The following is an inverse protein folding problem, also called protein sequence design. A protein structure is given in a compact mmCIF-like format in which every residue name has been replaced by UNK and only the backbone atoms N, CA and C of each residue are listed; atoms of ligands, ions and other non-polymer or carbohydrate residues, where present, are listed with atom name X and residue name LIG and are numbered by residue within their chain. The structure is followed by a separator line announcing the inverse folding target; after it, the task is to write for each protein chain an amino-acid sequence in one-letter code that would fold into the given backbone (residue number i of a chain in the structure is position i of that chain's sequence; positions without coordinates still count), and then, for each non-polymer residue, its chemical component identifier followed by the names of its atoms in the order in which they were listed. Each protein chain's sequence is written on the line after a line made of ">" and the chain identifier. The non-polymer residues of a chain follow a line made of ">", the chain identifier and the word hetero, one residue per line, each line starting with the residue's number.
data_IF_205067787126
#
_entry.id   IF_205067787126
#
_cell.length_a   1.000
_cell.length_b   1.000
_cell.length_c   1.000
_cell.angle_alpha   90.00
_cell.angle_beta   90.00
_cell.angle_gamma   90.00
#
_symmetry.space_group_name_H-M   'P 1'
#
loop_
_entity.id
_entity.type
_entity.pdbx_description
1 polymer ?
#
# COMPACT_ATOMS: atom_id res chain seq x y z
N UNK A 1 -0.79 -9.58 44.16
CA UNK A 1 0.19 -8.58 43.60
C UNK A 1 0.51 -9.09 42.52
N UNK A 2 0.10 -10.01 41.24
CA UNK A 2 0.36 -11.55 40.59
C UNK A 2 1.56 -11.47 39.42
N UNK A 3 2.76 -12.06 39.73
CA UNK A 3 3.46 -12.31 38.76
C UNK A 3 3.22 -12.96 37.07
N UNK A 4 2.46 -12.94 37.28
CA UNK A 4 1.71 -13.61 35.74
C UNK A 4 1.64 -12.55 34.79
N UNK A 5 1.47 -11.11 35.21
CA UNK A 5 1.35 -9.77 34.53
C UNK A 5 2.60 -9.86 33.95
N UNK A 6 3.70 -9.76 34.45
CA UNK A 6 4.72 -9.38 33.94
C UNK A 6 5.73 -9.98 32.87
N UNK A 7 5.15 -11.49 32.28
CA UNK A 7 5.44 -12.34 31.48
C UNK A 7 4.58 -11.84 30.11
N UNK A 8 3.36 -11.75 29.56
CA UNK A 8 2.70 -11.48 28.84
C UNK A 8 3.34 -9.58 27.98
N UNK A 9 3.76 -9.16 28.89
CA UNK A 9 4.38 -7.60 28.67
C UNK A 9 6.28 -7.66 28.47
N UNK A 10 6.82 -9.24 28.47
CA UNK A 10 7.67 -8.58 27.71
C UNK A 10 8.25 -9.87 26.61
N UNK A 11 7.11 -10.20 25.89
CA UNK A 11 6.69 -10.69 24.54
C UNK A 11 6.32 -9.56 23.61
N UNK A 12 5.60 -8.24 24.47
CA UNK A 12 5.62 -7.41 23.27
C UNK A 12 6.53 -6.52 22.65
N UNK A 13 8.02 -7.08 23.00
CA UNK A 13 9.22 -6.02 22.42
C UNK A 13 10.55 -7.73 22.03
N UNK A 14 10.21 -8.41 22.00
CA UNK A 14 10.90 -9.55 21.45
C UNK A 14 10.36 -9.43 19.64
N UNK A 15 11.52 -9.32 19.10
CA UNK A 15 11.27 -9.64 17.46
C UNK A 15 11.41 -10.55 17.50
N UNK A 16 10.10 -10.96 16.68
CA UNK A 16 9.62 -12.56 16.23
C UNK A 16 10.21 -12.87 15.21
N UNK A 17 11.39 -13.42 15.20
CA UNK A 17 12.12 -14.22 15.03
C UNK A 17 11.71 -15.13 13.51
N UNK A 18 10.91 -15.86 13.94
CA UNK A 18 10.03 -17.20 13.35
C UNK A 18 9.22 -16.28 12.27
N UNK A 19 8.91 -15.17 12.12
CA UNK A 19 8.10 -14.23 11.44
C UNK A 19 8.98 -13.61 10.57
N UNK A 20 10.58 -13.36 11.34
CA UNK A 20 10.81 -12.00 10.52
C UNK A 20 11.85 -12.73 8.71
N UNK A 21 11.46 -12.30 8.12
CA UNK A 21 11.61 -13.01 6.21
C UNK A 21 11.87 -12.10 5.46
N UNK A 22 13.59 -11.45 5.89
CA UNK A 22 14.15 -10.25 5.51
C UNK A 22 14.31 -10.34 3.84
N UNK A 23 14.68 -12.28 3.49
CA UNK A 23 14.48 -12.35 1.82
C UNK A 23 13.63 -12.17 1.39
N UNK A 24 12.54 -12.74 1.70
CA UNK A 24 11.10 -12.18 1.16
C UNK A 24 10.69 -11.26 0.98
N UNK A 25 10.81 -10.57 1.72
CA UNK A 25 10.60 -9.25 1.80
C UNK A 25 11.14 -8.09 1.10
N UNK A 26 12.74 -8.39 1.03
CA UNK A 26 13.73 -7.87 0.24
C UNK A 26 13.40 -7.88 -1.61
N UNK A 27 12.95 -9.50 -1.22
CA UNK A 27 12.69 -9.83 -2.50
C UNK A 27 11.13 -9.69 -3.19
N UNK A 28 10.07 -9.23 -2.79
CA UNK A 28 8.75 -8.60 -3.11
C UNK A 28 9.39 -7.07 -3.29
N UNK A 29 10.08 -6.13 -2.29
CA UNK A 29 10.28 -5.37 -2.67
C UNK A 29 11.06 -4.87 -3.65
N UNK A 30 12.37 -5.82 -4.15
CA UNK A 30 13.52 -6.15 -5.34
C UNK A 30 12.14 -5.66 -7.08
N UNK A 31 11.37 -7.03 -6.53
CA UNK A 31 10.28 -7.00 -7.86
C UNK A 31 8.79 -6.04 -7.83
N UNK A 32 8.57 -5.77 -6.89
CA UNK A 32 7.71 -4.49 -6.96
C UNK A 32 8.73 -2.74 -7.95
N UNK A 33 9.89 -2.83 -7.16
CA UNK A 33 10.88 -1.91 -7.47
C UNK A 33 11.61 -1.83 -8.85
N UNK A 34 11.22 -3.15 -9.35
CA UNK A 34 11.78 -3.18 -10.60
C UNK A 34 10.54 -3.19 -11.82
N UNK A 35 9.43 -3.77 -11.30
CA UNK A 35 7.84 -3.68 -11.67
C UNK A 35 7.90 -2.23 -12.16
N UNK A 36 8.30 -1.31 -11.43
CA UNK A 36 7.66 0.28 -11.46
C UNK A 36 8.75 0.74 -12.36
N UNK A 37 9.72 0.40 -12.19
CA UNK A 37 10.98 0.82 -12.78
C UNK A 37 11.03 0.53 -14.60
N UNK A 38 10.66 -0.32 -14.87
CA UNK A 38 10.09 -0.92 -16.23
C UNK A 38 9.17 -0.39 -16.49
N UNK A 39 7.71 -0.17 -16.00
CA UNK A 39 7.07 0.80 -16.22
C UNK A 39 7.37 2.28 -16.77
N UNK A 40 8.06 2.75 -15.67
CA UNK A 40 8.59 4.45 -16.02
C UNK A 40 9.17 4.60 -17.31
N UNK A 41 10.44 3.00 -17.39
CA UNK A 41 11.08 2.95 -18.87
C UNK A 41 9.82 3.18 -19.94
N UNK A 42 9.38 2.09 -19.86
CA UNK A 42 8.13 1.79 -21.11
C UNK A 42 7.38 3.24 -21.25
N UNK A 43 7.12 3.63 -20.81
CA UNK A 43 5.73 5.18 -20.96
C UNK A 43 6.37 6.13 -20.39
N UNK A 44 7.58 6.48 -20.30
CA UNK A 44 7.78 7.53 -20.31
C UNK A 44 7.36 8.65 -19.05
N UNK A 45 6.55 7.95 -18.47
CA UNK A 45 5.50 8.70 -17.41
C UNK A 45 5.52 8.21 -16.08
N UNK A 46 4.94 8.97 -14.90
CA UNK A 46 5.09 9.00 -13.72
C UNK A 46 3.82 9.18 -13.28
N UNK A 47 2.81 7.91 -13.27
CA UNK A 47 1.86 8.22 -12.38
C UNK A 47 1.68 7.01 -11.57
N UNK A 48 1.33 6.83 -10.41
CA UNK A 48 0.87 6.12 -9.35
C UNK A 48 -0.26 5.21 -9.41
N UNK A 49 -0.50 3.99 -8.95
CA UNK A 49 -1.43 3.35 -9.12
C UNK A 49 -2.96 4.04 -9.30
N UNK A 50 -3.13 4.82 -8.32
CA UNK A 50 -4.83 5.75 -9.02
C UNK A 50 -4.48 6.58 -9.61
N UNK A 51 -3.24 7.24 -10.25
CA UNK A 51 -3.13 7.84 -11.36
C UNK A 51 -3.57 6.98 -12.63
N UNK A 52 -2.83 5.66 -12.67
CA UNK A 52 -3.14 4.99 -13.42
C UNK A 52 -5.01 4.81 -13.81
N UNK A 53 -5.09 4.51 -12.46
CA UNK A 53 -7.29 4.29 -12.41
C UNK A 53 -7.48 5.63 -13.11
N UNK A 54 -7.41 6.43 -12.34
CA UNK A 54 -7.40 7.67 -13.20
C UNK A 54 -7.18 8.57 -14.43
N UNK A 55 -6.15 7.97 -15.11
CA UNK A 55 -5.79 8.06 -16.47
C UNK A 55 -6.52 6.65 -17.42
N UNK A 56 -7.24 6.20 -17.20
CA UNK A 56 -8.48 5.11 -18.05
C UNK A 56 -8.99 5.16 -17.59
N UNK A 57 -9.79 6.20 -16.94
CA UNK A 57 -11.47 7.39 -16.62
C UNK A 57 -11.23 8.14 -17.50
N UNK A 58 -10.03 8.95 -18.04
CA UNK A 58 -10.22 9.65 -19.22
C UNK A 58 -9.84 9.07 -21.05
N UNK A 59 -10.89 9.55 -21.09
CA UNK A 59 -10.54 9.19 -22.99
C UNK A 59 -9.62 9.28 -23.63
N UNK A 60 -8.87 10.17 -23.79
CA UNK A 60 -7.73 10.77 -24.45
C UNK A 60 -6.38 10.83 -23.69
N UNK A 61 -6.25 9.42 -22.99
CA UNK A 61 -4.97 9.26 -22.59
C UNK A 61 -3.96 8.29 -23.34
N UNK A 62 -3.09 8.77 -23.63
CA UNK A 62 -1.81 8.14 -24.74
C UNK A 62 -1.37 6.84 -23.90
N UNK A 63 -0.90 6.01 -24.15
CA UNK A 63 -0.48 4.78 -23.76
C UNK A 63 -1.90 4.09 -22.70
N UNK A 64 -2.65 3.74 -22.92
CA UNK A 64 -3.75 3.57 -22.31
C UNK A 64 -4.07 1.80 -22.01
N UNK A 65 -3.52 1.22 -22.95
CA UNK A 65 -3.34 -0.34 -23.08
C UNK A 65 -1.96 -0.81 -22.59
N UNK A 66 -0.96 0.02 -22.16
CA UNK A 66 0.20 0.20 -21.24
C UNK A 66 -0.19 -0.31 -19.82
N UNK A 67 -0.87 0.95 -19.75
CA UNK A 67 -1.24 1.29 -18.23
C UNK A 67 -2.50 -0.12 -17.72
N UNK A 68 -3.39 0.09 -18.84
CA UNK A 68 -4.27 -1.31 -18.60
C UNK A 68 -3.64 -2.59 -18.36
N UNK A 69 -2.63 -3.41 -19.00
CA UNK A 69 -1.92 -4.26 -19.09
C UNK A 69 -1.26 -4.43 -17.78
N UNK A 70 -1.02 -3.44 -17.43
CA UNK A 70 0.18 -3.24 -15.98
C UNK A 70 -0.61 -3.62 -14.77
N UNK A 71 -1.84 -3.17 -14.84
CA UNK A 71 -3.12 -3.18 -13.74
C UNK A 71 -4.03 -4.23 -14.06
N UNK A 72 -3.77 -5.06 -14.91
CA UNK A 72 -4.31 -6.21 -14.93
C UNK A 72 -3.23 -7.70 -14.97
N UNK A 73 -2.20 -6.81 -14.71
CA UNK A 73 -1.12 -8.11 -13.97
C UNK A 73 -0.83 -7.78 -12.71
N UNK A 74 -1.20 -6.89 -12.13
CA UNK A 74 -1.68 -6.71 -10.55
C UNK A 74 -2.73 -6.80 -10.26
N UNK A 75 -3.59 -7.57 -11.00
CA UNK A 75 -5.01 -8.22 -10.35
C UNK A 75 -4.68 -9.67 -10.70
N UNK A 76 -4.12 -10.22 -11.75
CA UNK A 76 -3.49 -11.63 -11.86
C UNK A 76 -2.94 -11.96 -10.94
N UNK A 77 -1.56 -11.66 -10.71
CA UNK A 77 -0.17 -11.41 -10.27
C UNK A 77 -1.31 -12.71 -8.88
N UNK A 78 -2.08 -11.91 -7.75
CA UNK A 78 -2.33 -12.64 -6.67
C UNK A 78 -3.33 -13.82 -6.71
N UNK A 79 -3.69 -13.78 -8.20
CA UNK A 79 -5.01 -14.67 -8.42
C UNK A 79 -4.33 -16.10 -8.61
N UNK A 80 -3.11 -15.55 -9.92
CA UNK A 80 -2.30 -16.78 -10.38
C UNK A 80 -1.28 -17.43 -8.91
N UNK A 81 -0.86 -16.85 -7.47
CA UNK A 81 -0.27 -17.40 -6.84
C UNK A 81 -1.17 -17.96 -5.97
N UNK A 82 -2.90 -17.47 -5.96
CA UNK A 82 -3.55 -18.44 -5.42
C UNK A 82 -3.45 -19.85 -5.86
N UNK A 83 -3.26 -20.21 -6.75
CA UNK A 83 -3.20 -21.70 -7.33
C UNK A 83 -1.88 -22.18 -6.40
N UNK A 84 -0.93 -21.66 -5.80
CA UNK A 84 0.11 -22.22 -5.72
C UNK A 84 0.33 -21.77 -4.10
N UNK A 85 -0.09 -20.80 -3.64
CA UNK A 85 -0.15 -20.96 -1.90
C UNK A 85 -2.25 -20.39 -1.21
N UNK A 86 -2.49 -21.02 -0.28
CA UNK A 86 -3.64 -20.81 0.04
C UNK A 86 -4.15 -19.24 0.54
N UNK A 87 -4.90 -18.41 -0.37
CA UNK A 87 -4.80 -16.58 0.07
C UNK A 87 -5.33 -16.79 1.51
N UNK A 88 -4.76 -15.95 2.43
CA UNK A 88 -5.24 -15.78 4.22
C UNK A 88 -6.35 -14.92 3.79
N UNK A 89 -7.72 -16.15 4.99
CA UNK A 89 -8.84 -15.87 4.87
C UNK A 89 -9.03 -14.01 5.34
N UNK A 90 -9.51 -13.11 4.71
CA UNK A 90 -9.93 -12.00 4.43
C UNK A 90 -10.86 -11.77 5.77
N UNK A 91 -10.56 -11.73 7.13
CA UNK A 91 -11.81 -11.32 7.90
C UNK A 91 -11.56 -9.75 7.81
N UNK A 92 -12.78 -8.71 7.60
CA UNK A 92 -13.04 -7.88 7.47
C UNK A 92 -14.17 -7.64 8.81
N UNK A 93 -13.23 -7.19 9.81
CA UNK A 93 -13.47 -6.66 11.47
C UNK A 93 -14.27 -5.58 11.17
N UNK A 94 -14.11 -4.88 9.56
CA UNK A 94 -15.06 -3.35 9.62
C UNK A 94 -16.77 -3.92 8.98
N UNK A 95 -17.52 -3.54 9.65
CA UNK A 95 -18.65 -3.67 8.49
C UNK A 95 -18.07 -2.91 7.81
N UNK A 96 -19.41 -3.42 6.50
CA UNK A 96 -19.41 -2.59 4.75
C UNK A 96 -19.43 -1.42 4.73
N UNK A 97 -20.19 -0.83 5.91
CA UNK A 97 -20.20 0.79 5.83
C UNK A 97 -18.81 1.28 5.93
N UNK A 98 -18.23 1.40 7.28
CA UNK A 98 -16.78 1.74 7.65
C UNK A 98 -16.19 1.22 6.38
N UNK A 99 -16.09 0.39 5.79
CA UNK A 99 -15.10 0.14 4.68
C UNK A 99 -15.36 1.42 3.32
N UNK A 100 -16.60 1.48 2.93
CA UNK A 100 -17.43 2.07 2.08
C UNK A 100 -16.59 3.79 2.60
N UNK A 101 -16.60 4.22 3.66
CA UNK A 101 -16.59 5.50 4.14
C UNK A 101 -15.06 5.64 3.83
N UNK A 102 -14.24 4.58 4.32
CA UNK A 102 -12.77 4.25 4.60
C UNK A 102 -12.25 4.49 3.00
N UNK A 103 -13.07 3.98 1.75
CA UNK A 103 -12.11 3.93 0.63
C UNK A 103 -12.54 4.90 -0.05
N UNK A 104 -13.91 5.88 0.26
CA UNK A 104 -14.27 7.33 -0.04
C UNK A 104 -13.14 8.30 0.49
N UNK A 105 -12.80 8.46 1.75
CA UNK A 105 -11.88 8.98 2.45
C UNK A 105 -10.26 9.07 1.72
N UNK A 106 -9.92 7.36 1.39
CA UNK A 106 -8.96 7.88 0.80
C UNK A 106 -8.35 7.75 -0.57
N UNK A 107 -10.09 7.56 -1.12
CA UNK A 107 -10.01 8.16 -2.77
C UNK A 107 -9.72 9.41 -2.93
N UNK A 108 -10.51 10.28 -1.77
CA UNK A 108 -10.50 11.74 -1.95
C UNK A 108 -9.04 12.59 -1.42
N UNK A 109 -8.75 11.71 -0.58
CA UNK A 109 -6.96 12.34 0.00
C UNK A 109 -6.32 12.00 -1.08
N UNK A 110 -5.85 10.82 -2.20
CA UNK A 110 -5.26 10.46 -2.91
C UNK A 110 -5.68 11.46 -3.90
N UNK A 111 -6.57 12.00 -4.59
CA UNK A 111 -6.76 13.11 -5.57
C UNK A 111 -6.23 14.24 -5.16
N UNK A 112 -6.80 15.08 -3.76
CA UNK A 112 -6.34 15.76 -3.18
C UNK A 112 -4.89 16.26 -3.42
N UNK A 113 -4.01 15.33 -2.84
CA UNK A 113 -2.94 14.77 -2.68
C UNK A 113 -1.93 14.74 -3.85
N UNK A 114 -2.83 14.66 -4.75
CA UNK A 114 -1.87 14.74 -6.65
C UNK A 114 -1.70 13.32 -6.92
N UNK A 115 -1.76 12.31 -6.04
CA UNK A 115 -0.66 11.05 -6.32
C UNK A 115 -1.51 10.35 -5.11
N UNK A 116 -0.90 8.62 -4.91
CA UNK A 116 -1.16 8.19 -4.29
C UNK A 116 0.46 7.59 -3.44
N UNK A 117 0.45 6.77 -2.36
CA UNK A 117 1.41 6.42 -1.42
C UNK A 117 2.56 5.78 -2.26
N UNK A 118 1.82 4.83 -2.78
CA UNK A 118 3.14 4.06 -3.75
C UNK A 118 3.54 4.98 -4.63
N UNK A 119 2.60 5.99 -5.77
CA UNK A 119 3.32 6.71 -6.48
C UNK A 119 4.64 7.47 -6.00
N UNK A 120 4.27 8.57 -4.84
CA UNK A 120 5.28 9.46 -4.35
C UNK A 120 5.75 8.33 -3.99
N UNK A 121 6.12 7.35 -3.01
CA UNK A 121 7.12 6.85 -2.21
C UNK A 121 8.16 5.83 -3.37
N UNK A 122 7.58 4.85 -4.44
CA UNK A 122 8.12 4.14 -5.23
C UNK A 122 8.97 4.95 -6.25
N UNK A 123 8.20 6.04 -6.91
CA UNK A 123 8.65 6.73 -8.00
C UNK A 123 9.02 8.32 -7.87
N UNK A 124 8.63 8.74 -6.72
CA UNK A 124 8.85 9.92 -6.25
C UNK A 124 10.08 9.75 -5.05
N UNK A 125 10.92 9.42 -4.50
CA UNK A 125 11.64 9.28 -3.61
C UNK A 125 13.03 8.69 -4.68
N UNK A 126 12.93 7.92 -5.62
CA UNK A 126 13.92 7.56 -6.65
C UNK A 126 14.56 8.37 -7.22
N UNK A 127 13.61 9.58 -7.70
CA UNK A 127 13.48 10.94 -7.94
C UNK A 127 14.27 11.98 -7.36
N UNK A 128 14.68 12.23 -5.92
CA UNK A 128 14.94 12.81 -4.94
C UNK A 128 14.13 14.00 -4.54
N UNK A 129 12.86 14.32 -5.24
CA UNK A 129 12.18 15.60 -4.57
C UNK A 129 11.41 15.79 -3.44
N UNK A 130 11.74 16.41 -2.75
CA UNK A 130 11.74 16.90 -1.39
C UNK A 130 10.05 16.75 -1.11
N UNK A 131 9.60 17.31 -2.49
CA UNK A 131 7.91 17.39 -2.41
C UNK A 131 7.27 15.98 -2.18
N UNK A 132 7.96 15.29 -2.89
CA UNK A 132 7.64 13.28 -2.73
C UNK A 132 7.63 13.03 -1.09
N UNK A 133 8.90 13.27 -0.53
CA UNK A 133 9.25 12.97 0.36
C UNK A 133 7.83 13.38 1.66
N UNK A 134 7.96 14.68 1.50
CA UNK A 134 6.75 15.43 2.56
C UNK A 134 5.53 14.98 2.25
N UNK A 135 5.38 14.44 0.93
CA UNK A 135 3.40 13.95 0.71
C UNK A 135 3.52 12.71 1.46
N UNK A 136 4.69 11.66 1.07
CA UNK A 136 4.68 10.50 1.65
C UNK A 136 4.70 10.38 3.19
N UNK A 137 5.34 11.18 3.92
CA UNK A 137 5.69 11.46 5.24
C UNK A 137 4.14 11.88 5.85
N UNK A 138 3.27 12.78 5.20
CA UNK A 138 2.11 13.33 5.75
C UNK A 138 1.23 11.69 5.90
N UNK A 139 1.18 11.36 4.17
CA UNK A 139 -0.12 10.22 4.20
C UNK A 139 0.52 8.45 5.29
N UNK A 140 1.56 9.15 5.51
CA UNK A 140 1.99 7.76 6.98
C UNK A 140 1.97 7.93 8.04
N UNK A 141 1.63 9.30 8.19
CA UNK A 141 1.50 10.44 9.70
C UNK A 141 -0.17 10.48 9.62
N UNK A 142 -0.85 10.51 8.92
CA UNK A 142 -2.09 10.74 8.90
C UNK A 142 -2.86 8.92 9.45
N UNK A 143 -2.13 8.08 8.23
CA UNK A 143 -2.32 6.51 8.99
C UNK A 143 -1.99 5.98 9.98
N UNK A 144 -0.69 6.64 10.60
CA UNK A 144 -0.78 6.57 11.93
C UNK A 144 -1.29 6.70 12.93
N UNK A 145 -1.82 8.27 12.85
CA UNK A 145 -3.02 8.81 13.68
C UNK A 145 -4.27 7.76 13.43
N UNK A 146 -4.80 7.63 12.32
CA UNK A 146 -6.03 7.22 12.03
C UNK A 146 -6.07 5.40 12.90
N UNK A 147 -4.82 4.87 12.80
CA UNK A 147 -4.97 3.63 13.64
C UNK A 147 -4.87 4.10 15.03
N UNK A 148 -4.32 5.03 15.59
CA UNK A 148 -4.12 5.20 16.71
C UNK A 148 -5.65 5.26 17.48
N UNK A 149 -6.61 6.50 16.73
CA UNK A 149 -7.77 6.86 17.17
C UNK A 149 -8.50 5.53 16.99
N UNK A 150 -8.67 4.79 15.92
CA UNK A 150 -9.74 3.80 16.19
C UNK A 150 -9.36 2.34 16.87
N UNK A 151 -7.70 2.06 17.29
CA UNK A 151 -7.32 1.14 18.04
C UNK A 151 -7.41 1.57 19.75
N UNK A 152 -7.23 3.16 20.10
CA UNK A 152 -6.96 3.59 21.42
C UNK A 152 -8.49 4.14 22.10
N UNK A 153 -8.56 4.91 20.76
CA UNK A 153 -10.18 5.49 21.08
C UNK A 153 -11.92 4.62 20.79
N UNK A 154 -11.84 3.69 19.55
CA UNK A 154 -12.74 3.32 19.50
C UNK A 154 -12.86 2.02 19.94
N UNK A 155 -11.35 1.48 20.51
CA UNK A 155 -11.30 -0.07 21.11
C UNK A 155 -11.86 -1.63 20.46
N UNK A 156 -11.69 -1.69 19.08
CA UNK A 156 -11.63 -2.14 18.09
C UNK A 156 -10.58 -3.52 18.20
#
# INVERSE_FOLDING_TARGET
>A
MNEHNLLHRRDATMIDWLNFTPWTSLAGGALIGLAASLFVLANGRVSGISGLLGSLLQPDSEGRSEKALFLLGLLIAPLVWGLFAALPLIAFKSGWFGLAVAGLLVGVGTRYGSGCTSGHGVCGISRRSPRSIAATITFMFAGFITVFVLRHLLGS
#
